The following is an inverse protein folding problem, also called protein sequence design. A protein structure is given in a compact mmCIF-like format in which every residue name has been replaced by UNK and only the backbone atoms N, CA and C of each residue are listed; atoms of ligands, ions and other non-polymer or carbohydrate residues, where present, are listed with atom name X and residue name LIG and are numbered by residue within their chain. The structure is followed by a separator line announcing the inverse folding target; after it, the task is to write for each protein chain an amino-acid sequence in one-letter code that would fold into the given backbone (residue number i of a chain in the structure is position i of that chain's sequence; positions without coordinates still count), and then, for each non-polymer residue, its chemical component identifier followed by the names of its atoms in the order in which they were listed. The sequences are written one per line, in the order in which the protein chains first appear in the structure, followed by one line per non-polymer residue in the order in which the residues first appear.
data_IF_632073851867
#
_entry.id   IF_632073851867
#
_cell.length_a   1.000
_cell.length_b   1.000
_cell.length_c   1.000
_cell.angle_alpha   90.00
_cell.angle_beta   90.00
_cell.angle_gamma   90.00
#
_symmetry.space_group_name_H-M   'P 1'
#
loop_
_entity.id
_entity.type
_entity.pdbx_description
1 polymer ?
#
# COMPACT_ATOMS: atom_id res chain seq x y z
N UNK A 1 -2.13 6.55 6.17
CA UNK A 1 -1.39 5.95 4.69
C UNK A 1 -2.24 4.76 4.34
N UNK A 2 -3.08 4.06 4.87
CA UNK A 2 -4.18 3.23 4.17
C UNK A 2 -5.15 3.98 3.16
N UNK A 3 -5.66 4.60 3.62
CA UNK A 3 -6.57 5.19 2.83
C UNK A 3 -5.99 5.81 1.33
N UNK A 4 -4.83 6.29 1.33
CA UNK A 4 -3.99 6.99 0.06
C UNK A 4 -3.68 5.85 -0.70
N UNK A 5 -3.47 4.51 -0.02
CA UNK A 5 -3.19 3.71 -0.74
C UNK A 5 -4.12 2.66 -1.11
N UNK A 6 -5.30 2.89 -0.46
CA UNK A 6 -6.61 2.10 -0.94
C UNK A 6 -7.06 3.13 -2.21
N UNK A 7 -6.98 4.36 -2.20
CA UNK A 7 -7.12 5.29 -3.68
C UNK A 7 -6.62 4.88 -4.84
N UNK A 8 -5.46 4.82 -4.36
CA UNK A 8 -4.80 4.65 -5.66
C UNK A 8 -4.80 3.04 -6.03
N UNK A 9 -5.42 2.09 -5.49
CA UNK A 9 -5.58 0.79 -5.35
C UNK A 9 -6.68 0.94 -6.60
N UNK A 10 -8.08 1.55 -6.37
CA UNK A 10 -9.32 1.31 -6.78
C UNK A 10 -8.76 2.29 -7.86
N UNK A 11 -8.68 3.25 -7.85
CA UNK A 11 -8.24 3.94 -8.97
C UNK A 11 -7.31 3.06 -10.29
N UNK A 12 -6.89 2.08 -9.93
CA UNK A 12 -6.00 1.16 -11.22
C UNK A 12 -6.78 -0.13 -11.12
N UNK A 13 -7.68 -0.19 -10.14
CA UNK A 13 -8.58 -1.01 -10.41
C UNK A 13 -7.93 -2.51 -9.90
N UNK A 14 -7.23 -2.60 -8.67
CA UNK A 14 -6.29 -3.67 -8.31
C UNK A 14 -7.29 -3.95 -7.10
N UNK A 15 -6.83 -5.15 -6.55
CA UNK A 15 -7.42 -5.49 -5.18
C UNK A 15 -6.45 -5.56 -4.26
N UNK A 16 -6.62 -5.85 -2.93
CA UNK A 16 -5.41 -6.56 -2.21
C UNK A 16 -4.39 -7.11 -2.63
N UNK A 17 -5.44 -8.67 -2.92
CA UNK A 17 -4.59 -9.72 -3.20
C UNK A 17 -3.53 -10.04 -4.27
N UNK A 18 -4.29 -8.58 -5.25
CA UNK A 18 -3.22 -8.32 -6.45
C UNK A 18 -2.10 -7.84 -5.99
N UNK A 19 -1.80 -6.65 -5.47
CA UNK A 19 -1.09 -5.85 -4.88
C UNK A 19 -0.12 -7.03 -4.22
N UNK A 20 -0.58 -7.67 -3.49
CA UNK A 20 0.11 -8.41 -1.93
C UNK A 20 1.02 -9.42 -2.92
N UNK A 21 0.68 -9.74 -3.76
CA UNK A 21 1.34 -10.98 -5.29
C UNK A 21 2.05 -10.45 -5.50
N UNK A 22 2.27 -9.26 -6.22
CA UNK A 22 3.09 -8.35 -6.69
C UNK A 22 4.14 -7.65 -6.53
N UNK A 23 3.88 -7.46 -5.05
CA UNK A 23 4.53 -6.92 -4.09
C UNK A 23 5.13 -8.30 -3.02
N UNK A 24 4.90 -9.26 -3.19
CA UNK A 24 5.50 -9.87 -2.08
C UNK A 24 4.90 -9.94 -0.73
N UNK A 25 4.38 -8.63 -0.25
CA UNK A 25 3.64 -8.57 1.07
C UNK A 25 2.77 -9.38 1.50
N UNK A 26 2.19 -9.86 2.37
CA UNK A 26 1.68 -10.89 2.73
C UNK A 26 -0.25 -10.18 2.89
N UNK A 27 -1.29 -10.62 2.21
CA UNK A 27 -2.30 -10.05 2.12
C UNK A 27 -2.50 -9.59 3.64
N UNK A 28 -2.71 -10.75 4.57
CA UNK A 28 -2.77 -9.93 6.41
C UNK A 28 -2.07 -9.16 6.30
N UNK A 29 -1.30 -8.35 6.04
CA UNK A 29 -0.22 -7.00 6.35
C UNK A 29 -1.26 -6.16 5.82
N UNK A 30 -1.55 -5.97 4.50
CA UNK A 30 -2.85 -5.19 3.95
C UNK A 30 -4.08 -4.78 4.87
N UNK A 31 -4.37 -5.97 5.44
CA UNK A 31 -5.78 -5.73 6.36
C UNK A 31 -5.67 -5.19 8.08
N UNK A 32 -3.93 -5.49 7.92
CA UNK A 32 -3.86 -4.87 9.77
C UNK A 32 -3.35 -3.45 9.45
N UNK A 33 -3.13 -3.14 8.35
CA UNK A 33 -3.01 -1.91 8.00
C UNK A 33 -4.23 -0.92 8.10
N UNK A 34 -5.31 -1.13 7.00
CA UNK A 34 -6.46 -0.90 7.11
C UNK A 34 -6.94 -1.15 8.81
N UNK A 35 -6.78 -1.97 9.48
CA UNK A 35 -7.46 -1.68 10.71
C UNK A 35 -6.69 -0.54 12.01
N UNK A 36 -5.60 -0.09 11.39
CA UNK A 36 -4.82 0.54 12.34
C UNK A 36 -3.59 -0.50 13.42
N UNK A 37 -3.76 -2.05 13.13
CA UNK A 37 -3.00 -2.47 13.83
C UNK A 37 -1.88 -2.55 13.69
N UNK A 38 -0.80 -2.89 12.34
CA UNK A 38 0.58 -1.93 12.22
C UNK A 38 0.75 -0.81 11.50
N UNK A 39 1.74 -0.22 11.16
CA UNK A 39 1.66 0.68 10.06
C UNK A 39 2.32 0.33 9.12
N UNK A 40 3.23 0.50 8.11
CA UNK A 40 4.18 0.13 6.71
C UNK A 40 5.10 1.01 7.25
N UNK A 41 6.15 -0.20 7.16
CA UNK A 41 7.41 0.42 7.07
C UNK A 41 8.28 0.81 5.99
N UNK A 42 9.13 1.67 5.54
CA UNK A 42 9.76 2.46 4.76
C UNK A 42 9.80 1.73 3.34
N UNK A 43 10.77 0.03 3.76
CA UNK A 43 10.44 -0.71 2.91
C UNK A 43 9.33 -1.30 2.12
N UNK A 44 8.45 -1.56 3.05
CA UNK A 44 7.02 -2.09 2.66
C UNK A 44 6.74 -1.22 1.04
N UNK A 45 6.59 0.04 2.63
CA UNK A 45 6.21 1.61 1.29
C UNK A 45 6.78 1.76 -0.20
N UNK A 46 8.36 1.36 0.08
CA UNK A 46 8.90 1.12 -1.54
C UNK A 46 8.53 0.30 -2.09
N UNK A 47 8.06 -0.86 -1.79
CA UNK A 47 7.59 -1.68 -2.73
C UNK A 47 6.29 -1.22 -3.04
N UNK A 48 5.45 -1.05 -2.37
CA UNK A 48 4.24 -0.63 -3.22
C UNK A 48 4.00 0.82 -4.08
N UNK A 49 5.08 1.55 -3.34
CA UNK A 49 4.85 2.89 -4.24
C UNK A 49 5.91 2.83 -6.07
N UNK A 50 6.77 1.48 -5.78
CA UNK A 50 7.14 1.07 -6.58
C UNK A 50 6.28 0.43 -7.73
N UNK A 51 5.02 -0.54 -7.12
CA UNK A 51 3.91 -1.36 -7.79
C UNK A 51 3.25 -0.55 -8.41
N UNK A 52 2.71 0.71 -7.77
CA UNK A 52 2.12 1.84 -8.79
C UNK A 52 2.48 2.86 -9.31
N UNK A 53 4.39 2.66 -9.81
CA UNK A 53 4.86 3.23 -9.86
C UNK A 53 4.45 5.20 -9.66
N UNK A 54 4.88 5.38 -8.29
CA UNK A 54 4.47 6.56 -7.82
C UNK A 54 5.71 6.38 -6.51
N UNK A 55 5.87 7.98 -6.62
CA UNK A 55 6.89 8.20 -5.73
C UNK A 55 6.76 8.02 -4.18
N UNK A 56 7.30 7.34 -3.18
CA UNK A 56 6.77 7.39 -1.70
C UNK A 56 6.26 8.53 -1.24
N UNK A 57 6.80 9.54 -1.55
CA UNK A 57 6.42 10.51 -0.87
C UNK A 57 5.16 10.74 -1.04
N UNK A 58 4.36 10.16 -1.76
CA UNK A 58 2.52 10.30 -1.93
C UNK A 58 2.33 9.57 -0.20
N UNK A 59 2.53 8.55 -0.14
CA UNK A 59 2.24 7.98 1.00
C UNK A 59 2.54 8.81 2.41
N UNK A 60 3.88 9.17 2.18
CA UNK A 60 4.50 10.14 3.63
C UNK A 60 3.79 11.27 3.59
N UNK A 61 3.31 12.13 2.55
CA UNK A 61 2.53 13.62 2.36
C UNK A 61 1.25 13.38 2.66
N UNK A 62 1.04 12.43 3.76
CA UNK A 62 -0.81 12.13 3.35
C UNK A 62 -1.19 13.27 5.19
N UNK A 63 -2.10 14.36 4.71
CA UNK A 63 -2.43 15.36 5.59
C UNK A 63 -3.82 16.31 4.93
#
# INVERSE_FOLDING_TARGET
MYAKYAELRDSKGFKDSDVAKATGIYQSTFTDWKNGKSTPKIDKLLKVANFFGVPIDVFLKER
#
